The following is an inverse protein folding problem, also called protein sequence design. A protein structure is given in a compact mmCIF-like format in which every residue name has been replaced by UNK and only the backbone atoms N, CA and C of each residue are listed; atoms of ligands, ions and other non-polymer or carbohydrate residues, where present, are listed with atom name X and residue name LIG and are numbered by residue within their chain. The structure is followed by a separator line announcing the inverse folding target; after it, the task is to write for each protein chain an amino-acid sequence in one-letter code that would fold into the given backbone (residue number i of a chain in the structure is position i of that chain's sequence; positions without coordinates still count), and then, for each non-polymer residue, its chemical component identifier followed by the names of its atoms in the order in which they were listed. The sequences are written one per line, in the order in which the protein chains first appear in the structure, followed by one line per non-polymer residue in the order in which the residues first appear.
data_IF_848948021992
#
_entry.id   IF_848948021992
#
_cell.length_a   1.000
_cell.length_b   1.000
_cell.length_c   1.000
_cell.angle_alpha   90.00
_cell.angle_beta   90.00
_cell.angle_gamma   90.00
#
_symmetry.space_group_name_H-M   'P 1'
#
loop_
_entity.id
_entity.type
_entity.pdbx_description
1 polymer ?
#
# COMPACT_ATOMS: atom_id res chain seq x y z
N UNK A 1 -23.52 9.27 15.16
CA UNK A 1 -23.06 9.46 13.46
C UNK A 1 -24.50 9.38 12.87
N UNK A 2 -24.52 8.24 12.87
CA UNK A 2 -25.99 7.17 11.95
C UNK A 2 -27.30 8.42 12.84
N UNK A 3 -27.38 8.25 14.20
CA UNK A 3 -28.41 8.68 15.00
C UNK A 3 -28.42 10.50 14.47
N UNK A 4 -27.48 10.89 14.51
CA UNK A 4 -27.53 12.31 14.19
C UNK A 4 -27.97 12.76 12.94
N UNK A 5 -27.52 12.26 11.73
CA UNK A 5 -28.16 12.76 10.45
C UNK A 5 -28.92 12.25 10.38
N UNK A 6 -29.59 11.20 10.79
CA UNK A 6 -30.91 10.94 10.36
C UNK A 6 -31.95 11.16 11.05
N UNK A 7 -32.04 11.80 12.27
CA UNK A 7 -32.85 12.42 12.83
C UNK A 7 -33.03 13.91 12.70
N UNK A 8 -32.12 14.19 12.20
CA UNK A 8 -31.86 15.70 11.69
C UNK A 8 -32.15 15.92 10.14
N UNK A 9 -32.04 15.05 9.41
CA UNK A 9 -32.33 14.90 8.38
C UNK A 9 -33.57 15.87 7.81
N UNK A 10 -34.92 15.01 8.49
CA UNK A 10 -36.40 15.51 8.31
C UNK A 10 -36.26 16.56 8.98
N UNK A 11 -35.82 16.81 9.65
CA UNK A 11 -35.79 18.47 10.08
C UNK A 11 -36.02 19.37 9.47
N UNK A 12 -36.37 20.40 8.87
CA UNK A 12 -36.17 21.99 7.90
C UNK A 12 -34.91 22.94 8.45
N UNK A 13 -33.77 22.91 7.74
CA UNK A 13 -33.20 24.17 7.75
C UNK A 13 -33.69 25.37 9.02
N UNK A 14 -32.88 25.65 9.73
CA UNK A 14 -33.64 26.80 10.61
C UNK A 14 -33.16 27.85 10.42
N UNK A 15 -32.70 28.28 9.93
CA UNK A 15 -32.35 29.74 9.18
C UNK A 15 -31.71 29.70 7.21
N UNK A 16 -31.23 28.49 6.80
CA UNK A 16 -30.55 28.82 5.58
C UNK A 16 -31.34 27.99 4.38
N UNK A 17 -31.58 28.29 3.38
CA UNK A 17 -32.02 27.56 2.12
C UNK A 17 -32.20 25.83 2.52
N UNK A 18 -31.29 25.46 2.35
CA UNK A 18 -30.24 24.23 2.47
C UNK A 18 -29.55 23.89 3.57
N UNK A 19 -30.44 22.33 4.38
CA UNK A 19 -29.10 21.60 4.93
C UNK A 19 -28.30 20.54 4.10
N UNK A 20 -26.58 21.29 4.27
CA UNK A 20 -26.07 20.26 3.74
C UNK A 20 -25.34 19.43 4.65
N UNK A 21 -24.93 18.30 4.05
CA UNK A 21 -24.39 17.16 4.29
C UNK A 21 -22.98 16.82 3.55
N UNK A 22 -21.98 16.91 4.60
CA UNK A 22 -20.60 16.59 3.85
C UNK A 22 -20.15 15.57 4.56
N UNK A 23 -19.68 14.46 3.63
CA UNK A 23 -19.29 13.22 4.62
C UNK A 23 -17.95 12.61 3.71
N UNK A 24 -16.96 12.99 4.74
CA UNK A 24 -15.93 13.02 4.18
C UNK A 24 -15.61 11.53 4.56
N UNK A 25 -14.63 10.83 3.54
CA UNK A 25 -14.29 9.27 3.61
C UNK A 25 -15.63 8.52 3.64
N UNK A 26 -15.67 8.47 2.79
CA UNK A 26 -17.55 7.40 3.20
C UNK A 26 -17.47 6.08 2.87
N UNK A 27 -16.31 6.00 2.28
CA UNK A 27 -16.30 4.50 2.15
C UNK A 27 -15.43 3.63 3.60
N UNK A 28 -15.16 4.52 4.76
CA UNK A 28 -15.03 4.00 5.86
C UNK A 28 -16.22 3.82 6.10
N UNK A 29 -17.35 4.22 6.27
CA UNK A 29 -18.88 4.06 6.45
C UNK A 29 -19.55 2.58 6.64
N UNK A 30 -19.91 2.08 8.08
CA UNK A 30 -20.31 0.87 7.91
C UNK A 30 -21.34 0.31 7.60
N UNK A 31 -21.84 -0.89 6.80
CA UNK A 31 -22.98 -1.34 5.91
C UNK A 31 -24.19 -1.32 6.50
N UNK A 32 -24.23 -0.59 8.01
CA UNK A 32 -25.58 0.07 8.77
C UNK A 32 -25.53 1.12 8.47
N UNK A 33 -24.32 1.84 8.44
CA UNK A 33 -24.86 3.13 8.37
C UNK A 33 -25.39 3.50 6.42
N UNK A 34 -24.60 3.20 5.96
CA UNK A 34 -24.84 3.22 4.24
C UNK A 34 -26.43 2.56 4.31
N UNK A 35 -26.92 1.56 5.28
CA UNK A 35 -28.54 1.42 4.24
C UNK A 35 -29.43 2.04 5.08
N UNK A 36 -29.01 2.71 6.82
CA UNK A 36 -29.46 3.73 6.96
C UNK A 36 -29.74 4.69 6.18
N UNK A 37 -28.70 5.48 5.65
CA UNK A 37 -28.59 6.70 4.43
C UNK A 37 -29.52 6.49 3.05
N UNK A 38 -29.62 4.65 2.33
CA UNK A 38 -30.02 4.44 1.72
C UNK A 38 -31.57 5.50 1.56
N UNK A 39 -32.10 5.13 1.92
CA UNK A 39 -33.86 5.94 2.27
C UNK A 39 -33.81 7.15 1.96
N UNK A 40 -32.75 7.80 3.01
CA UNK A 40 -32.74 9.55 3.13
C UNK A 40 -32.12 9.90 1.47
N UNK A 41 -30.89 9.49 0.85
CA UNK A 41 -30.50 9.33 -0.13
C UNK A 41 -31.43 9.42 -1.54
N UNK A 42 -32.40 8.33 -1.41
CA UNK A 42 -33.13 7.83 -2.41
C UNK A 42 -34.35 9.14 -2.96
N UNK A 43 -35.01 9.24 -1.52
CA UNK A 43 -35.81 10.24 -1.23
C UNK A 43 -35.14 11.65 -0.84
N UNK A 44 -34.65 12.64 -0.94
CA UNK A 44 -34.21 13.49 -0.26
C UNK A 44 -35.11 14.37 0.28
N UNK A 45 -35.07 14.84 1.15
CA UNK A 45 -35.80 16.52 1.43
C UNK A 45 -35.63 17.21 0.26
N UNK A 46 -36.09 18.32 -0.53
CA UNK A 46 -36.00 19.28 -1.09
C UNK A 46 -35.06 20.30 -0.60
N UNK A 47 -34.81 20.16 1.01
CA UNK A 47 -34.23 21.37 1.34
C UNK A 47 -32.77 20.58 1.98
N UNK A 48 -32.23 19.34 1.51
CA UNK A 48 -31.21 18.78 1.78
C UNK A 48 -29.92 18.46 0.92
N UNK A 49 -29.05 18.49 0.56
CA UNK A 49 -28.11 18.08 -0.16
C UNK A 49 -26.62 17.40 0.44
N UNK A 50 -26.60 15.89 -0.02
CA UNK A 50 -25.41 14.70 0.20
C UNK A 50 -24.35 15.28 -0.61
N UNK A 51 -23.36 15.50 0.36
CA UNK A 51 -21.58 15.69 -0.69
C UNK A 51 -20.93 14.49 0.45
N UNK A 52 -20.73 13.39 -1.20
CA UNK A 52 -19.82 12.50 -0.51
C UNK A 52 -18.73 12.35 -1.08
N UNK A 53 -17.58 12.75 0.09
CA UNK A 53 -16.50 12.55 -0.39
C UNK A 53 -15.61 11.20 -0.07
N UNK A 54 -14.74 10.15 -1.06
CA UNK A 54 -13.94 9.44 -1.03
C UNK A 54 -12.69 9.27 -1.49
N UNK A 55 -11.48 8.64 -1.45
CA UNK A 55 -10.71 8.28 -2.33
C UNK A 55 -10.66 7.00 -2.92
N UNK A 56 -11.35 6.30 -2.06
CA UNK A 56 -11.76 4.29 -3.02
C UNK A 56 -13.35 4.59 -3.79
N UNK A 57 -13.29 4.78 -4.23
CA UNK A 57 -15.06 4.49 -5.00
C UNK A 57 -15.52 3.51 -5.15
N UNK A 58 -14.34 2.92 -5.34
CA UNK A 58 -15.03 1.12 -5.73
C UNK A 58 -15.61 0.20 -4.33
N UNK A 59 -15.13 0.58 -3.02
CA UNK A 59 -15.82 0.33 -1.86
C UNK A 59 -17.10 1.08 -1.28
N UNK A 60 -17.69 1.92 -2.04
CA UNK A 60 -18.83 2.43 -1.83
C UNK A 60 -20.02 1.51 -2.49
N UNK A 61 -20.99 1.36 -1.98
CA UNK A 61 -22.10 0.55 -2.49
C UNK A 61 -22.76 1.15 -4.14
N UNK A 62 -22.63 -0.26 -4.64
CA UNK A 62 -23.31 0.26 -6.12
C UNK A 62 -24.53 1.18 -5.83
N UNK A 63 -25.46 0.50 -4.82
CA UNK A 63 -26.71 0.89 -4.34
C UNK A 63 -26.98 2.86 -3.97
N UNK A 64 -25.42 3.05 -3.24
CA UNK A 64 -25.10 4.73 -2.91
C UNK A 64 -24.94 5.18 -4.54
N UNK A 65 -23.91 4.77 -5.22
CA UNK A 65 -23.65 5.46 -6.33
C UNK A 65 -24.09 5.78 -7.15
N UNK A 66 -25.33 4.69 -7.31
CA UNK A 66 -26.37 5.30 -8.83
C UNK A 66 -27.44 6.44 -8.32
N UNK A 67 -27.42 6.79 -7.03
CA UNK A 67 -28.04 7.55 -6.79
C UNK A 67 -27.50 8.93 -6.74
N UNK A 68 -26.15 9.00 -6.64
CA UNK A 68 -25.22 10.15 -6.57
C UNK A 68 -24.90 10.98 -7.89
N UNK A 69 -24.74 12.28 -8.26
CA UNK A 69 -24.02 12.51 -9.17
C UNK A 69 -22.51 12.49 -9.20
N UNK A 70 -21.98 11.56 -9.72
CA UNK A 70 -20.52 11.47 -9.77
C UNK A 70 -19.38 12.74 -10.53
N UNK A 71 -18.77 13.01 -9.34
CA UNK A 71 -17.70 14.18 -9.69
C UNK A 71 -16.22 13.17 -9.86
N UNK A 72 -15.65 12.69 -10.56
CA UNK A 72 -14.35 12.28 -10.39
C UNK A 72 -13.00 13.83 -10.90
N UNK A 73 -12.76 14.04 -9.89
CA UNK A 73 -11.29 14.79 -9.08
C UNK A 73 -9.91 13.90 -10.12
N UNK A 74 -9.36 14.64 -10.62
CA UNK A 74 -7.85 13.71 -11.47
C UNK A 74 -7.12 14.93 -10.50
N UNK A 75 -5.73 13.82 -10.25
CA UNK A 75 -4.49 14.80 -9.98
C UNK A 75 -4.07 16.14 -11.06
N UNK A 76 -3.54 16.74 -10.19
CA UNK A 76 -3.68 18.07 -10.82
C UNK A 76 -2.19 17.77 -11.64
N UNK A 77 -2.19 18.58 -12.95
CA UNK A 77 -0.87 18.48 -13.55
C UNK A 77 0.18 19.24 -12.80
N UNK A 78 1.80 18.68 -13.16
CA UNK A 78 2.98 19.13 -12.84
C UNK A 78 3.15 21.01 -12.86
N UNK A 79 2.97 21.02 -14.33
CA UNK A 79 3.02 22.62 -14.70
C UNK A 79 1.82 23.55 -14.36
N UNK A 80 0.72 22.94 -13.79
CA UNK A 80 -0.63 23.76 -13.53
C UNK A 80 -0.05 23.85 -11.80
N UNK A 81 0.26 23.16 -11.34
CA UNK A 81 0.43 23.22 -9.69
C UNK A 81 1.99 24.27 -9.63
N UNK A 82 3.33 24.46 -10.47
CA UNK A 82 4.02 25.10 -10.31
C UNK A 82 3.63 26.68 -10.94
N UNK A 83 2.67 26.71 -11.61
CA UNK A 83 2.01 28.11 -11.97
C UNK A 83 1.19 28.58 -10.98
N UNK A 84 0.42 27.51 -10.08
CA UNK A 84 -0.11 28.14 -8.89
C UNK A 84 0.09 28.42 -7.99
N UNK A 85 1.36 27.60 -7.55
CA UNK A 85 2.28 27.66 -6.63
C UNK A 85 2.77 29.57 -6.55
N UNK A 86 3.38 29.20 -7.58
CA UNK A 86 3.90 30.87 -8.28
C UNK A 86 3.22 32.21 -7.90
N UNK A 87 1.50 31.87 -8.31
CA UNK A 87 0.51 32.91 -7.79
C UNK A 87 0.52 32.84 -6.36
N UNK A 88 0.60 32.09 -5.49
CA UNK A 88 0.90 31.95 -4.14
C UNK A 88 1.40 32.41 -3.33
N UNK A 89 2.99 31.98 -3.99
CA UNK A 89 4.16 33.09 -3.94
C UNK A 89 3.91 34.50 -4.15
N UNK A 90 3.56 34.78 -5.08
CA UNK A 90 3.26 36.03 -5.53
C UNK A 90 2.59 36.87 -4.59
N UNK A 91 1.53 36.36 -3.85
CA UNK A 91 0.49 36.65 -3.50
C UNK A 91 0.60 36.82 -2.09
N UNK A 92 1.78 35.85 -1.33
CA UNK A 92 1.86 36.43 -0.26
C UNK A 92 3.81 36.61 0.17
N UNK A 93 4.11 37.67 -0.50
CA UNK A 93 5.38 37.94 -0.79
C UNK A 93 6.43 36.51 -0.70
N UNK A 94 6.10 35.46 -0.70
CA UNK A 94 7.54 34.62 -0.60
C UNK A 94 8.11 34.72 -2.08
N UNK A 95 9.15 34.97 -1.81
CA UNK A 95 10.61 35.01 -2.56
C UNK A 95 10.48 33.57 -3.07
N UNK A 96 10.32 33.04 -4.40
CA UNK A 96 10.84 31.79 -4.79
C UNK A 96 11.03 31.54 -6.54
N UNK A 97 12.21 30.86 -6.29
CA UNK A 97 12.88 29.93 -8.00
C UNK A 97 11.99 29.16 -8.79
N UNK A 98 11.89 29.41 -9.87
CA UNK A 98 10.86 28.78 -11.04
C UNK A 98 11.15 27.21 -11.05
N UNK A 99 12.17 26.91 -10.42
CA UNK A 99 12.66 25.40 -10.48
C UNK A 99 11.91 24.97 -9.17
N UNK A 100 12.54 25.57 -8.03
CA UNK A 100 12.26 25.25 -7.12
C UNK A 100 10.36 25.05 -6.34
N UNK A 101 9.63 25.39 -7.29
CA UNK A 101 8.00 25.37 -7.30
C UNK A 101 7.98 23.98 -8.17
N UNK A 102 9.10 23.84 -9.33
CA UNK A 102 8.92 22.45 -9.88
C UNK A 102 9.00 21.52 -9.17
N UNK A 103 10.05 21.53 -8.39
CA UNK A 103 10.74 20.16 -7.33
C UNK A 103 9.48 20.18 -6.74
N UNK A 104 9.16 21.22 -5.77
CA UNK A 104 7.72 21.12 -4.81
C UNK A 104 6.37 20.50 -5.59
N UNK A 105 6.09 20.51 -6.83
CA UNK A 105 4.87 20.64 -7.76
C UNK A 105 5.01 19.38 -7.85
N UNK A 106 6.25 18.52 -8.02
CA UNK A 106 6.67 17.36 -8.41
C UNK A 106 6.64 16.49 -7.26
N UNK A 107 6.68 17.22 -6.27
CA UNK A 107 7.26 16.23 -4.69
C UNK A 107 5.53 15.88 -4.38
N UNK A 108 4.74 16.60 -4.95
CA UNK A 108 3.32 16.85 -4.08
C UNK A 108 2.27 15.92 -4.83
N UNK A 109 2.85 14.96 -5.90
CA UNK A 109 1.85 14.04 -6.60
C UNK A 109 0.78 14.31 -7.20
N UNK A 110 0.43 15.19 -8.06
CA UNK A 110 -0.59 15.87 -7.95
C UNK A 110 -1.66 16.62 -7.10
N UNK A 111 -1.72 16.57 -6.01
CA UNK A 111 -2.28 17.17 -4.90
C UNK A 111 -1.90 18.53 -4.66
N UNK A 112 -3.05 19.07 -4.67
CA UNK A 112 -3.06 20.77 -4.11
C UNK A 112 -2.77 21.25 -2.84
N UNK A 113 -3.18 19.83 -1.55
CA UNK A 113 -2.98 20.36 -0.46
C UNK A 113 -1.48 19.98 -0.34
N UNK A 114 -0.46 18.90 -0.57
CA UNK A 114 0.31 18.93 -0.26
C UNK A 114 1.13 19.94 -0.56
N UNK A 115 0.91 20.15 -2.19
CA UNK A 115 2.45 21.07 -2.94
C UNK A 115 2.18 22.73 -1.56
N UNK A 116 0.73 22.79 -1.80
CA UNK A 116 1.10 24.63 -0.62
C UNK A 116 1.64 23.98 0.46
N UNK A 117 1.31 22.94 1.30
CA UNK A 117 1.68 22.73 2.48
C UNK A 117 3.22 22.00 2.80
N UNK A 118 4.14 22.24 1.63
CA UNK A 118 5.29 21.65 0.70
C UNK A 118 6.05 23.28 0.79
N UNK A 119 5.40 24.15 -0.06
CA UNK A 119 5.72 25.58 0.08
C UNK A 119 5.58 26.23 1.45
N UNK A 120 4.78 26.35 2.08
CA UNK A 120 5.27 26.51 3.51
C UNK A 120 5.72 25.98 4.74
N UNK A 121 6.22 24.83 4.52
CA UNK A 121 7.10 24.59 5.05
C UNK A 121 8.86 24.65 4.75
N UNK A 122 8.99 24.98 3.62
CA UNK A 122 10.20 25.37 2.77
C UNK A 122 10.69 26.86 2.98
N UNK A 123 9.40 27.79 2.93
CA UNK A 123 8.85 29.23 3.47
C UNK A 123 9.79 29.74 4.77
N UNK A 124 9.05 28.52 5.79
CA UNK A 124 9.66 28.68 7.21
C UNK A 124 11.15 27.78 7.69
N UNK A 125 11.80 27.26 6.91
CA UNK A 125 13.12 26.39 6.61
C UNK A 125 13.80 27.80 6.22
N UNK A 126 13.47 28.36 4.92
CA UNK A 126 14.50 29.14 4.41
C UNK A 126 14.19 31.01 4.86
N UNK A 127 15.48 31.53 5.20
CA UNK A 127 15.64 32.89 5.86
C UNK A 127 15.06 33.89 4.52
N UNK A 128 14.50 34.00 3.29
CA UNK A 128 13.76 34.76 2.84
C UNK A 128 13.51 34.18 1.03
N UNK A 129 13.92 33.72 0.61
CA UNK A 129 13.99 33.21 -0.47
C UNK A 129 14.22 31.44 -0.53
N UNK A 130 13.19 30.78 -1.50
CA UNK A 130 13.32 29.61 -1.36
C UNK A 130 13.94 28.76 -2.68
N UNK A 131 15.03 28.58 -2.88
CA UNK A 131 16.32 27.86 -4.19
C UNK A 131 15.37 26.75 -4.17
N UNK A 132 15.89 26.32 -5.17
CA UNK A 132 15.90 24.87 -5.21
C UNK A 132 16.73 23.97 -4.75
N UNK A 133 17.87 24.27 -4.08
CA UNK A 133 18.71 23.66 -3.30
C UNK A 133 18.40 23.68 -1.68
N UNK A 134 17.13 24.67 -1.33
CA UNK A 134 16.58 24.30 -0.31
C UNK A 134 16.05 23.01 -0.05
N UNK A 135 14.78 23.66 -1.25
CA UNK A 135 13.47 22.32 -1.35
C UNK A 135 14.53 20.84 -1.33
N UNK A 136 16.03 20.56 -2.03
CA UNK A 136 16.42 19.18 -2.39
C UNK A 136 16.68 18.89 -0.84
N UNK A 137 17.32 19.65 -0.34
CA UNK A 137 17.32 19.51 1.12
C UNK A 137 16.68 19.57 1.82
N UNK A 138 15.65 20.08 1.78
CA UNK A 138 14.36 19.39 3.21
C UNK A 138 13.87 18.67 2.60
N UNK A 139 13.86 18.27 1.38
CA UNK A 139 12.64 16.63 0.69
C UNK A 139 13.59 15.86 0.62
N UNK A 140 14.97 15.56 0.65
CA UNK A 140 15.93 15.01 0.13
C UNK A 140 15.70 14.32 -1.07
N UNK A 141 15.45 15.19 -1.93
CA UNK A 141 15.67 14.88 -3.46
C UNK A 141 16.99 14.42 -3.67
N UNK A 142 17.63 13.63 -4.65
CA UNK A 142 18.80 13.46 -5.18
C UNK A 142 19.29 14.78 -6.18
N UNK A 143 20.42 15.23 -5.41
CA UNK A 143 21.27 15.78 -6.50
C UNK A 143 21.61 15.43 -7.72
N UNK A 144 20.82 16.35 -8.78
CA UNK A 144 21.06 15.31 -10.45
C UNK A 144 22.98 15.29 -10.41
N UNK A 145 24.09 15.74 -10.21
CA UNK A 145 25.46 15.35 -10.38
C UNK A 145 25.50 13.86 -10.03
N UNK A 146 24.57 13.57 -8.93
CA UNK A 146 25.08 11.99 -8.27
C UNK A 146 24.04 11.35 -9.13
N UNK A 147 22.74 11.54 -9.57
CA UNK A 147 21.77 10.38 -10.51
C UNK A 147 23.01 10.66 -11.78
N UNK A 148 23.63 11.53 -12.46
CA UNK A 148 24.25 11.44 -13.43
C UNK A 148 24.92 10.38 -13.23
N UNK A 149 26.08 10.96 -12.27
CA UNK A 149 27.55 9.80 -12.01
C UNK A 149 26.93 8.60 -12.07
N UNK A 150 25.80 8.12 -11.19
CA UNK A 150 25.21 6.88 -10.99
C UNK A 150 24.93 6.04 -12.39
N UNK A 151 24.12 7.01 -13.50
CA UNK A 151 23.91 6.57 -14.15
C UNK A 151 24.88 6.47 -15.72
N UNK A 152 26.15 7.39 -15.27
CA UNK A 152 27.02 7.48 -15.97
C UNK A 152 27.75 6.03 -15.75
N UNK A 153 27.99 5.37 -14.42
CA UNK A 153 29.23 4.58 -13.95
C UNK A 153 28.18 3.00 -14.65
N UNK A 154 27.06 3.28 -14.49
CA UNK A 154 25.77 2.00 -15.18
C UNK A 154 25.99 1.96 -16.90
N UNK A 155 25.91 3.30 -17.31
CA UNK A 155 26.15 3.02 -18.53
C UNK A 155 27.30 2.64 -18.93
N UNK A 156 28.76 3.35 -18.70
CA UNK A 156 30.07 2.69 -18.27
C UNK A 156 30.10 1.69 -18.06
N UNK A 157 29.24 0.35 -17.53
CA UNK A 157 29.65 -1.11 -16.86
C UNK A 157 30.67 -0.74 -15.91
N UNK A 158 30.74 -0.11 -15.09
CA UNK A 158 32.12 0.55 -13.85
C UNK A 158 31.70 -0.15 -12.93
N UNK A 159 31.50 -1.21 -12.48
CA UNK A 159 31.49 -1.02 -10.77
C UNK A 159 32.26 -0.42 -9.76
N UNK A 160 33.00 0.01 -10.04
CA UNK A 160 34.21 0.49 -9.14
C UNK A 160 33.86 2.17 -8.88
N UNK A 161 33.24 2.32 -9.55
CA UNK A 161 32.73 3.75 -10.00
C UNK A 161 31.03 3.89 -9.28
N UNK A 162 30.70 3.03 -9.60
CA UNK A 162 28.74 2.83 -9.22
C UNK A 162 29.34 2.73 -7.60
N UNK A 163 30.19 1.56 -7.12
CA UNK A 163 30.64 1.59 -5.73
C UNK A 163 30.64 2.87 -5.13
N UNK A 164 31.78 3.62 -5.89
CA UNK A 164 31.96 5.09 -5.30
C UNK A 164 30.77 5.90 -4.89
N UNK A 165 30.00 5.87 -5.95
CA UNK A 165 29.11 6.95 -6.09
C UNK A 165 27.84 6.58 -5.23
N UNK A 166 27.51 5.32 -4.79
CA UNK A 166 27.03 4.21 -4.28
C UNK A 166 27.09 4.71 -2.18
N UNK A 167 28.52 4.87 -2.61
CA UNK A 167 28.90 5.45 -0.99
C UNK A 167 28.61 6.79 -0.77
N UNK A 168 28.97 7.81 -1.57
CA UNK A 168 28.55 9.05 -1.57
C UNK A 168 26.97 9.20 -1.72
N UNK A 169 26.08 8.63 -2.23
CA UNK A 169 24.85 8.26 -1.40
C UNK A 169 24.31 8.48 -0.47
N UNK A 170 24.69 7.33 0.52
CA UNK A 170 24.84 7.03 1.62
C UNK A 170 25.43 7.55 2.75
N UNK A 171 26.74 8.28 2.44
CA UNK A 171 27.21 9.25 3.51
C UNK A 171 26.16 10.48 3.40
N UNK A 172 25.56 10.68 2.47
CA UNK A 172 24.76 11.88 2.42
C UNK A 172 23.12 11.65 2.81
N UNK A 173 22.75 10.13 3.16
CA UNK A 173 21.69 9.64 3.84
C UNK A 173 20.70 9.62 2.69
N UNK A 174 20.48 9.77 1.47
CA UNK A 174 19.35 9.65 0.46
C UNK A 174 19.20 8.53 0.64
N UNK A 175 17.68 8.64 0.71
CA UNK A 175 16.80 7.26 0.33
C UNK A 175 16.58 6.25 -1.34
N UNK A 176 17.03 5.06 -0.61
CA UNK A 176 17.48 4.05 -1.48
C UNK A 176 16.18 4.17 -2.37
N UNK A 177 15.13 4.11 -1.95
CA UNK A 177 13.97 3.96 -3.17
C UNK A 177 13.51 5.77 -4.03
N UNK A 178 13.87 6.50 -3.34
CA UNK A 178 14.04 7.49 -4.08
C UNK A 178 15.26 8.35 -5.26
N UNK A 179 16.90 7.78 -4.69
CA UNK A 179 17.31 7.50 -5.82
C UNK A 179 16.69 6.94 -7.22
N UNK A 180 16.06 5.75 -6.70
CA UNK A 180 15.83 5.03 -7.87
C UNK A 180 14.57 5.17 -8.55
N UNK A 181 13.66 5.72 -8.25
CA UNK A 181 12.69 6.38 -8.53
C UNK A 181 13.51 7.95 -9.39
N UNK A 182 13.62 8.59 -9.24
CA UNK A 182 14.74 9.77 -9.60
C UNK A 182 15.18 9.38 -10.86
N UNK A 183 16.29 8.18 -10.67
CA UNK A 183 17.29 7.70 -11.55
C UNK A 183 15.66 7.10 -12.78
N UNK A 184 15.49 6.56 -12.52
CA UNK A 184 14.21 5.88 -13.59
C UNK A 184 13.45 7.32 -13.92
N UNK A 185 13.01 8.10 -13.56
CA UNK A 185 12.39 9.01 -13.69
C UNK A 185 13.01 10.13 -15.19
N UNK A 186 14.20 9.91 -14.29
CA UNK A 186 15.10 10.90 -16.10
C UNK A 186 15.48 9.68 -17.09
N UNK A 187 15.80 8.74 -16.88
CA UNK A 187 16.17 7.54 -17.82
C UNK A 187 14.98 7.72 -18.99
N UNK A 188 13.86 7.48 -18.30
CA UNK A 188 12.18 7.26 -18.82
C UNK A 188 12.09 8.49 -19.78
N UNK A 189 12.77 9.72 -19.53
CA UNK A 189 12.26 10.99 -19.73
C UNK A 189 13.01 11.05 -21.09
N UNK A 190 14.66 10.58 -21.11
CA UNK A 190 15.59 10.86 -22.23
C UNK A 190 14.65 9.66 -23.18
N UNK A 191 14.42 8.31 -23.08
CA UNK A 191 14.18 7.40 -23.61
C UNK A 191 12.62 7.50 -24.48
N UNK A 192 11.65 8.09 -23.86
CA UNK A 192 10.80 8.76 -24.49
C UNK A 192 10.92 9.85 -25.55
N UNK A 193 11.95 10.49 -25.45
CA UNK A 193 11.97 11.69 -26.21
C UNK A 193 12.97 10.95 -27.64
N UNK A 194 13.68 9.51 -27.15
CA UNK A 194 14.68 8.93 -28.53
C UNK A 194 13.69 8.49 -29.07
N UNK A 195 12.02 8.44 -28.59
CA UNK A 195 10.93 7.20 -29.12
C UNK A 195 10.43 8.04 -30.03
N UNK A 196 10.48 9.60 -29.98
CA UNK A 196 9.25 10.91 -30.85
C UNK A 196 8.25 10.77 -29.66
N UNK A 197 8.06 10.08 -28.82
CA UNK A 197 6.81 10.32 -27.84
C UNK A 197 6.81 10.98 -26.23
N UNK A 198 7.76 11.54 -26.40
CA UNK A 198 8.43 12.15 -24.74
C UNK A 198 8.15 13.45 -24.72
N UNK A 199 8.46 14.18 -24.25
CA UNK A 199 8.10 15.85 -24.00
C UNK A 199 9.38 15.97 -24.14
N UNK A 200 10.30 17.41 -24.21
CA UNK A 200 11.37 17.94 -23.65
C UNK A 200 11.92 17.38 -22.90
N UNK A 201 13.24 16.09 -22.22
CA UNK A 201 13.70 16.23 -21.48
C UNK A 201 14.57 16.95 -21.18
N UNK A 202 15.49 17.38 -19.83
CA UNK A 202 16.31 17.95 -19.16
C UNK A 202 17.41 17.87 -20.04
N UNK A 203 18.11 19.21 -20.53
CA UNK A 203 19.57 18.87 -21.36
C UNK A 203 20.72 18.35 -20.80
N UNK A 204 20.85 18.54 -19.64
CA UNK A 204 21.68 17.90 -19.15
C UNK A 204 21.75 16.20 -19.39
N UNK A 205 20.98 15.74 -18.81
CA UNK A 205 20.18 14.48 -19.22
C UNK A 205 20.20 13.82 -20.74
N UNK A 206 19.81 14.40 -21.64
CA UNK A 206 19.70 14.67 -23.25
C UNK A 206 21.34 14.57 -23.74
N UNK A 207 22.43 15.09 -23.12
CA UNK A 207 23.22 15.10 -23.36
C UNK A 207 23.94 14.04 -22.23
N UNK A 208 24.20 14.01 -21.12
CA UNK A 208 24.52 12.75 -20.63
C UNK A 208 24.53 10.83 -21.14
N UNK A 209 22.49 10.80 -21.75
CA UNK A 209 22.62 9.70 -22.32
C UNK A 209 22.30 9.83 -23.86
N UNK A 210 23.19 10.68 -24.66
CA UNK A 210 23.59 11.11 -25.87
C UNK A 210 23.90 9.87 -26.82
N UNK A 211 25.03 9.26 -26.12
CA UNK A 211 25.56 7.69 -27.00
C UNK A 211 24.60 6.49 -27.14
N UNK A 212 23.42 6.52 -26.36
CA UNK A 212 23.30 5.56 -25.56
C UNK A 212 21.86 5.25 -26.89
N UNK A 213 21.54 4.28 -27.03
CA UNK A 213 20.52 3.56 -28.19
C UNK A 213 19.00 3.55 -27.18
N UNK A 214 17.81 3.88 -27.82
CA UNK A 214 16.67 3.73 -27.25
C UNK A 214 16.18 2.17 -26.60
N UNK A 215 16.64 1.35 -27.10
CA UNK A 215 16.46 -0.09 -26.97
C UNK A 215 17.62 -0.85 -25.14
N UNK A 216 18.59 0.02 -25.19
CA UNK A 216 19.51 0.30 -24.39
C UNK A 216 18.84 0.69 -23.02
N UNK A 217 18.41 2.39 -23.29
CA UNK A 217 17.15 2.89 -22.07
C UNK A 217 16.17 1.96 -21.63
N UNK A 218 16.14 1.55 -23.32
CA UNK A 218 14.42 0.30 -22.52
C UNK A 218 14.62 -0.55 -21.52
N UNK A 219 16.05 -1.37 -21.61
CA UNK A 219 16.30 -2.83 -20.75
C UNK A 219 17.06 -1.72 -19.59
N UNK A 220 17.72 -0.79 -19.72
CA UNK A 220 18.18 -0.34 -18.25
C UNK A 220 16.93 -0.04 -17.38
N UNK A 221 15.62 0.72 -17.79
CA UNK A 221 14.59 1.24 -17.37
C UNK A 221 13.64 -0.17 -16.65
N UNK A 222 13.89 -1.99 -17.51
CA UNK A 222 12.97 -2.41 -16.76
C UNK A 222 14.05 -3.22 -15.79
N UNK A 223 15.37 -2.90 -16.00
CA UNK A 223 16.00 -3.41 -14.68
C UNK A 223 15.79 -2.15 -13.25
N UNK A 224 16.00 -1.45 -13.74
CA UNK A 224 15.77 -0.50 -12.67
C UNK A 224 14.41 -0.69 -11.92
N UNK A 225 13.05 -1.00 -13.20
CA UNK A 225 12.04 -1.10 -12.41
C UNK A 225 11.83 -2.49 -11.27
N UNK A 226 12.72 -3.53 -12.21
CA UNK A 226 12.71 -5.00 -10.95
C UNK A 226 13.45 -4.65 -9.70
N UNK A 227 14.56 -3.75 -9.56
CA UNK A 227 15.14 -3.20 -8.42
C UNK A 227 14.21 -2.34 -7.41
N UNK A 228 13.03 -1.51 -8.03
CA UNK A 228 12.07 -0.94 -7.16
C UNK A 228 11.24 -1.56 -6.70
N UNK A 229 11.10 -2.80 -7.53
CA UNK A 229 9.84 -3.69 -7.08
C UNK A 229 10.49 -4.51 -5.49
N UNK A 230 12.09 -5.21 -5.74
CA UNK A 230 12.50 -5.94 -4.59
C UNK A 230 13.03 -4.50 -3.96
N UNK A 231 12.73 -3.46 -3.97
CA UNK A 231 12.95 -2.50 -2.46
C UNK A 231 12.27 -2.50 -2.21
N UNK A 232 10.76 -2.76 -3.00
CA UNK A 232 9.35 -2.31 -2.08
C UNK A 232 9.26 -3.60 -0.97
N UNK A 233 9.33 -4.64 -1.65
CA UNK A 233 9.51 -6.29 -0.20
C UNK A 233 10.20 -6.92 0.13
N UNK A 234 11.79 -5.57 0.16
CA UNK A 234 12.88 -6.35 0.59
C UNK A 234 13.08 -5.82 1.93
N UNK A 235 13.47 -7.18 2.85
CA UNK A 235 13.54 -6.70 4.69
C UNK A 235 15.34 -5.78 4.53
N UNK A 236 16.01 -5.72 3.41
CA UNK A 236 17.04 -4.29 3.35
C UNK A 236 16.84 -3.35 2.07
N UNK A 237 16.55 -2.12 2.22
CA UNK A 237 16.81 -1.66 0.89
C UNK A 237 17.60 -1.52 0.12
N UNK A 238 18.99 -0.96 0.67
CA UNK A 238 20.65 -1.25 0.49
C UNK A 238 20.78 -2.02 -0.09
N UNK A 239 20.64 -3.26 0.31
CA UNK A 239 21.40 -4.47 -0.49
C UNK A 239 20.44 -4.51 -1.81
N UNK A 240 19.10 -4.67 -1.32
CA UNK A 240 17.91 -4.31 -3.01
C UNK A 240 18.64 -3.34 -4.04
N UNK A 241 19.07 -2.16 -3.44
CA UNK A 241 19.36 -1.06 -4.05
C UNK A 241 20.72 -1.46 -5.32
N UNK A 242 21.81 -2.33 -4.09
CA UNK A 242 22.97 -2.65 -4.37
C UNK A 242 22.54 -3.39 -5.42
N UNK A 243 22.05 -4.60 -5.17
CA UNK A 243 21.84 -6.12 -5.93
C UNK A 243 21.29 -5.91 -7.48
N UNK A 244 20.22 -4.64 -7.42
CA UNK A 244 19.43 -4.29 -8.25
C UNK A 244 20.19 -3.21 -9.89
N UNK A 245 21.54 -2.32 -8.88
CA UNK A 245 22.63 -1.79 -9.46
C UNK A 245 23.83 -2.24 -10.21
N UNK A 246 23.82 -3.78 -9.85
CA UNK A 246 25.05 -3.94 -9.95
C UNK A 246 24.64 -5.62 -10.51
N UNK A 247 23.51 -5.79 -10.90
CA UNK A 247 23.11 -6.88 -11.14
C UNK A 247 22.74 -6.02 -13.04
N UNK A 248 22.25 -4.65 -12.54
CA UNK A 248 21.86 -3.86 -14.09
C UNK A 248 23.43 -3.85 -15.29
N UNK A 249 24.20 -3.61 -14.38
CA UNK A 249 25.78 -3.68 -14.79
C UNK A 249 26.03 -5.54 -15.34
N UNK A 250 25.71 -6.32 -14.74
CA UNK A 250 26.18 -7.72 -14.85
C UNK A 250 25.38 -8.21 -15.98
N UNK A 251 24.64 -7.62 -16.01
CA UNK A 251 22.83 -8.53 -16.90
C UNK A 251 23.46 -7.88 -18.50
N UNK A 252 24.23 -8.84 -18.89
CA UNK A 252 24.30 -8.44 -20.36
C UNK A 252 23.98 -8.10 -21.63
N UNK A 253 24.53 -6.79 -21.80
CA UNK A 253 24.17 -6.41 -23.35
C UNK A 253 25.20 -7.22 -24.08
N UNK A 254 24.43 -8.33 -25.00
CA UNK A 254 24.85 -8.85 -25.64
C UNK A 254 24.21 -9.90 -26.49
N UNK A 255 22.37 -9.08 -26.63
CA UNK A 255 22.68 -10.56 -27.88
C UNK A 255 23.19 -9.90 -29.09
N UNK A 256 23.85 -8.99 -29.46
CA UNK A 256 25.06 -8.54 -30.36
C UNK A 256 26.36 -9.92 -30.39
N UNK A 257 26.74 -9.97 -29.29
CA UNK A 257 28.03 -10.64 -29.02
C UNK A 257 27.30 -12.23 -28.96
N UNK A 258 26.38 -12.52 -28.40
CA UNK A 258 25.85 -13.77 -27.72
C UNK A 258 25.48 -14.14 -29.70
N UNK A 259 25.00 -13.49 -30.46
CA UNK A 259 24.75 -13.58 -32.08
C UNK A 259 26.34 -13.34 -32.89
N UNK A 260 27.05 -12.67 -32.13
CA UNK A 260 28.61 -13.08 -32.97
C UNK A 260 29.34 -14.48 -32.21
N UNK A 261 29.16 -14.52 -31.24
CA UNK A 261 29.31 -15.65 -30.88
C UNK A 261 28.91 -17.11 -30.97
N UNK A 262 27.51 -17.06 -31.60
CA UNK A 262 26.78 -18.18 -32.59
C UNK A 262 27.39 -18.19 -33.68
N UNK A 263 27.41 -17.09 -34.90
CA UNK A 263 27.90 -17.02 -35.97
C UNK A 263 29.49 -17.07 -36.12
N UNK A 264 30.29 -16.88 -35.06
CA UNK A 264 31.18 -17.10 -35.02
C UNK A 264 31.43 -18.73 -34.53
N UNK A 265 30.43 -19.36 -33.62
CA UNK A 265 30.16 -21.10 -33.46
C UNK A 265 30.09 -21.65 -34.61
N UNK A 266 28.83 -21.28 -35.14
CA UNK A 266 28.79 -21.54 -36.91
C UNK A 266 29.45 -21.63 -38.16
N UNK A 267 30.23 -20.47 -37.86
CA UNK A 267 31.43 -20.56 -39.19
C UNK A 267 32.84 -21.41 -38.37
N UNK A 268 32.89 -22.04 -37.26
CA UNK A 268 34.09 -23.36 -36.74
C UNK A 268 33.36 -24.18 -37.45
N UNK A 269 31.91 -24.37 -37.00
CA UNK A 269 31.16 -25.76 -37.55
C UNK A 269 31.18 -25.91 -38.95
N UNK A 270 30.78 -24.69 -39.58
CA UNK A 270 30.59 -25.12 -41.00
C UNK A 270 32.03 -25.35 -41.80
N UNK A 271 33.31 -24.67 -41.25
CA UNK A 271 34.88 -25.05 -41.23
C UNK A 271 35.28 -26.11 -40.76
N UNK A 272 34.77 -26.94 -40.50
CA UNK A 272 35.28 -28.55 -40.54
C UNK A 272 36.27 -28.65 -39.36
N UNK A 273 36.24 -27.80 -38.37
CA UNK A 273 37.38 -27.96 -37.28
C UNK A 273 37.14 -29.23 -36.10
N UNK A 274 37.31 -29.97 -36.34
CA UNK A 274 37.33 -30.61 -35.35
C UNK A 274 38.34 -30.83 -34.42
N UNK A 275 38.29 -30.46 -33.36
CA UNK A 275 39.51 -30.24 -32.67
C UNK A 275 39.00 -29.33 -31.31
N UNK A 276 38.25 -30.41 -30.30
CA UNK A 276 37.86 -30.99 -29.29
C UNK A 276 39.58 -30.06 -27.94
N UNK A 277 39.52 -29.02 -27.93
CA UNK A 277 40.43 -28.72 -26.88
C UNK A 277 39.68 -29.18 -25.61
N UNK A 278 40.92 -29.80 -24.78
CA UNK A 278 39.70 -30.44 -24.05
C UNK A 278 39.28 -29.26 -23.19
N UNK A 279 38.36 -29.40 -22.43
CA UNK A 279 37.34 -29.07 -21.10
C UNK A 279 38.26 -29.39 -19.91
N UNK A 280 38.77 -28.49 -19.12
CA UNK A 280 38.80 -29.16 -17.98
C UNK A 280 37.54 -29.89 -16.97
N UNK A 281 38.37 -31.69 -16.75
CA UNK A 281 37.37 -32.09 -16.09
C UNK A 281 37.34 -31.27 -14.81
N UNK A 282 36.13 -30.75 -14.49
CA UNK A 282 35.68 -30.69 -12.90
C UNK A 282 35.27 -32.44 -12.24
N UNK A 283 36.40 -32.59 -11.28
CA UNK A 283 36.02 -34.29 -11.06
C UNK A 283 34.91 -33.94 -10.12
N UNK A 284 34.32 -34.72 -10.25
CA UNK A 284 32.91 -35.35 -9.26
C UNK A 284 33.32 -35.79 -8.06
N UNK A 285 32.46 -35.18 -6.83
CA UNK A 285 32.97 -35.93 -5.38
C UNK A 285 32.41 -37.22 -5.64
N UNK A 286 33.61 -38.09 -5.17
CA UNK A 286 33.27 -39.29 -4.64
C UNK A 286 32.13 -39.66 -3.32
N UNK A 287 31.30 -40.11 -3.83
CA UNK A 287 30.09 -40.29 -2.43
C UNK A 287 31.01 -41.15 -1.32
N UNK A 288 31.25 -40.64 -0.38
CA UNK A 288 31.74 -41.27 1.47
C UNK A 288 30.41 -41.94 1.44
N UNK A 289 30.44 -43.58 1.79
CA UNK A 289 29.76 -44.58 2.49
C UNK A 289 29.82 -44.14 4.23
N UNK A 290 28.59 -43.37 4.15
CA UNK A 290 28.28 -42.93 5.59
C UNK A 290 27.19 -44.44 6.06
N UNK A 291 28.05 -45.61 6.51
CA UNK A 291 27.23 -46.38 7.84
C UNK A 291 26.09 -46.00 8.22
N UNK A 292 24.99 -46.30 8.35
CA UNK A 292 24.01 -46.59 9.34
C UNK A 292 23.90 -47.68 10.64
N UNK A 293 24.28 -47.65 11.55
CA UNK A 293 24.09 -48.35 12.22
C UNK A 293 22.86 -48.91 12.58
N UNK A 294 22.40 -50.03 12.17
CA UNK A 294 20.66 -50.55 12.66
C UNK A 294 21.35 -51.36 13.96
N UNK A 295 19.81 -50.41 14.63
CA UNK A 295 19.59 -51.16 16.28
C UNK A 295 18.14 -51.61 15.31
N UNK A 296 17.90 -52.93 15.86
CA UNK A 296 16.73 -53.63 15.87
C UNK A 296 15.79 -53.58 17.18
N UNK A 297 15.08 -53.25 17.37
CA UNK A 297 13.92 -53.32 18.43
C UNK A 297 12.48 -53.87 17.71
N UNK A 298 12.33 -55.38 17.80
CA UNK A 298 11.00 -55.91 17.55
C UNK A 298 10.46 -55.43 18.10
N UNK A 299 8.61 -55.56 17.41
CA UNK A 299 7.31 -55.01 17.72
C UNK A 299 6.91 -55.86 19.11
N UNK A 300 6.49 -54.70 20.32
CA UNK A 300 5.73 -55.14 21.12
C UNK A 300 3.90 -54.89 21.23
N UNK A 301 3.16 -55.60 21.01
CA UNK A 301 1.97 -55.29 21.21
C UNK A 301 1.59 -55.35 23.07
N UNK A 302 0.64 -54.80 23.69
CA UNK A 302 -0.68 -55.03 23.24
C UNK A 302 -1.66 -53.76 24.25
N UNK A 303 -2.73 -53.76 23.11
CA UNK A 303 -4.28 -53.00 23.56
C UNK A 303 -4.10 -52.43 24.84
N UNK A 304 -4.72 -51.45 25.32
CA UNK A 304 -6.03 -51.02 24.48
C UNK A 304 -6.03 -49.68 24.75
N UNK A 305 -7.15 -49.02 24.13
CA UNK A 305 -7.21 -47.82 23.73
C UNK A 305 -7.70 -46.88 24.60
N UNK A 306 -7.35 -45.51 23.67
CA UNK A 306 -8.31 -44.44 24.33
C UNK A 306 -9.47 -43.67 23.00
N UNK A 307 -10.68 -43.26 23.29
CA UNK A 307 -11.53 -42.47 22.28
C UNK A 307 -10.97 -41.50 21.65
N UNK A 308 -12.16 -40.41 21.31
CA UNK A 308 -11.65 -39.55 20.13
C UNK A 308 -10.51 -38.23 20.93
N UNK A 309 -9.69 -38.27 20.02
CA UNK A 309 -8.85 -36.84 19.91
C UNK A 309 -10.05 -35.36 20.57
N UNK A 310 -9.02 -34.94 22.09
CA UNK A 310 -9.90 -34.17 22.73
C UNK A 310 -9.07 -33.31 21.99
N UNK A 311 -10.50 -32.00 21.52
CA UNK A 311 -9.89 -30.80 20.82
C UNK A 311 -9.34 -29.11 21.93
N UNK A 312 -9.36 -29.55 23.17
CA UNK A 312 -8.77 -28.51 23.76
C UNK A 312 -7.11 -29.17 24.08
N UNK A 313 -7.02 -31.02 24.14
CA UNK A 313 -5.36 -30.88 23.74
C UNK A 313 -4.98 -30.51 22.06
N UNK A 314 -5.61 -30.65 21.35
CA UNK A 314 -5.17 -29.99 19.73
C UNK A 314 -4.57 -29.29 19.95
N UNK A 315 -5.48 -27.74 20.72
CA UNK A 315 -5.34 -26.20 20.76
C UNK A 315 -4.14 -25.92 21.75
N UNK A 316 -3.80 -27.07 22.72
CA UNK A 316 -2.53 -26.78 23.57
C UNK A 316 -1.45 -27.06 22.70
N UNK A 317 -1.04 -27.99 21.78
CA UNK A 317 -0.48 -28.50 20.94
C UNK A 317 0.11 -27.91 19.60
N UNK A 318 -1.02 -26.91 19.46
CA UNK A 318 -0.62 -26.27 18.43
C UNK A 318 -0.22 -25.02 18.69
N UNK A 319 -0.71 -24.60 19.67
CA UNK A 319 -0.51 -23.12 20.17
C UNK A 319 0.76 -22.75 20.81
N UNK A 320 1.39 -24.32 21.63
CA UNK A 320 3.11 -24.19 21.65
C UNK A 320 4.20 -24.33 20.02
N UNK A 321 3.57 -24.40 19.32
CA UNK A 321 4.01 -24.20 17.87
C UNK A 321 4.23 -23.20 17.04
N UNK A 322 2.95 -22.52 17.08
CA UNK A 322 2.37 -21.24 16.64
C UNK A 322 1.70 -20.43 17.12
N UNK A 323 1.25 -19.40 18.33
CA UNK A 323 0.47 -18.38 18.71
C UNK A 323 -0.77 -18.50 17.93
N UNK A 324 -0.32 -18.13 16.84
CA UNK A 324 -1.35 -17.16 15.77
C UNK A 324 -2.56 -18.13 15.62
N UNK A 325 -2.24 -19.48 15.15
CA UNK A 325 -2.70 -20.80 14.60
C UNK A 325 -3.04 -21.38 15.92
N UNK A 326 -2.98 -21.21 16.97
CA UNK A 326 -3.51 -22.02 18.05
C UNK A 326 -4.83 -20.60 18.58
N UNK A 327 -4.32 -19.51 18.36
CA UNK A 327 -5.77 -18.54 18.43
C UNK A 327 -7.26 -18.80 17.45
N UNK A 328 -6.47 -19.23 16.21
CA UNK A 328 -7.67 -19.51 15.16
C UNK A 328 -8.28 -20.89 15.30
N UNK A 329 -7.30 -21.96 16.21
CA UNK A 329 -8.40 -23.44 16.57
C UNK A 329 -9.14 -23.03 17.65
N UNK A 330 -9.16 -21.80 18.34
CA UNK A 330 -10.20 -21.56 19.73
C UNK A 330 -11.43 -21.11 18.85
N UNK A 331 -11.23 -20.15 18.25
CA UNK A 331 -12.63 -20.16 17.01
C UNK A 331 -13.08 -20.73 16.18
N UNK A 332 -12.54 -22.12 16.15
CA UNK A 332 -12.93 -23.31 14.94
C UNK A 332 -13.74 -24.04 15.66
N UNK A 333 -14.57 -25.00 15.41
CA UNK A 333 -14.75 -26.07 15.85
C UNK A 333 -14.57 -27.60 14.86
N UNK A 334 -14.08 -28.35 15.64
CA UNK A 334 -13.14 -29.64 14.79
C UNK A 334 -14.61 -30.77 15.38
N UNK A 335 -14.05 -31.35 14.10
CA UNK A 335 -15.30 -32.62 14.16
C UNK A 335 -14.59 -33.72 13.78
N UNK A 336 -14.71 -35.10 14.64
CA UNK A 336 -14.33 -36.33 13.85
C UNK A 336 -15.22 -36.96 12.98
N UNK A 337 -14.81 -37.13 11.66
CA UNK A 337 -15.56 -37.53 10.22
C UNK A 337 -15.61 -38.55 9.56
N UNK A 338 -15.32 -39.86 9.87
CA UNK A 338 -14.93 -41.36 10.30
C UNK A 338 -13.22 -41.43 10.43
N UNK A 339 -12.11 -41.31 9.26
CA UNK A 339 -10.89 -41.92 9.59
C UNK A 339 -10.56 -40.31 9.51
N UNK A 340 -10.94 -39.27 8.95
CA UNK A 340 -10.55 -38.12 9.12
C UNK A 340 -10.98 -36.87 10.12
N UNK A 341 -9.98 -35.62 10.05
CA UNK A 341 -10.41 -34.84 11.00
C UNK A 341 -11.64 -33.63 10.33
N UNK A 342 -12.02 -32.60 10.85
CA UNK A 342 -13.13 -32.10 10.09
C UNK A 342 -12.71 -30.50 10.63
N UNK A 343 -11.91 -29.74 10.29
CA UNK A 343 -11.88 -28.18 11.23
C UNK A 343 -12.69 -27.29 10.45
N UNK A 344 -14.36 -26.70 11.03
CA UNK A 344 -14.50 -25.70 10.65
C UNK A 344 -13.97 -24.23 11.34
N UNK A 345 -14.03 -23.33 10.78
CA UNK A 345 -13.46 -21.87 10.94
C UNK A 345 -14.70 -20.62 10.31
N UNK A 346 -15.26 -19.71 11.19
CA UNK A 346 -16.21 -19.30 10.95
C UNK A 346 -15.48 -17.52 9.95
N UNK A 347 -14.26 -17.52 9.84
CA UNK A 347 -13.65 -16.59 9.40
C UNK A 347 -13.09 -17.22 7.97
N UNK A 348 -12.82 -16.63 6.63
CA UNK A 348 -12.20 -16.82 5.38
C UNK A 348 -10.27 -16.61 5.80
N UNK A 349 -10.32 -15.93 6.63
CA UNK A 349 -8.83 -15.44 7.11
C UNK A 349 -8.10 -16.71 7.87
N UNK A 350 -8.54 -16.66 8.55
CA UNK A 350 -8.54 -17.91 9.45
C UNK A 350 -8.54 -19.43 8.90
N UNK A 351 -9.01 -19.65 8.26
CA UNK A 351 -9.31 -20.80 7.34
C UNK A 351 -8.03 -20.45 6.18
N UNK A 352 -7.52 -19.59 5.69
CA UNK A 352 -6.54 -19.36 4.64
C UNK A 352 -4.99 -19.70 5.63
N UNK A 353 -5.17 -18.95 6.41
CA UNK A 353 -3.86 -19.21 7.76
C UNK A 353 -3.84 -20.55 8.02
N UNK A 354 -4.62 -21.32 8.49
CA UNK A 354 -4.87 -22.83 8.67
C UNK A 354 -4.32 -23.92 7.66
N UNK A 355 -4.66 -23.26 5.98
CA UNK A 355 -4.41 -23.74 4.91
C UNK A 355 -2.46 -23.81 4.84
N UNK A 356 -2.34 -22.65 4.94
CA UNK A 356 -0.83 -22.49 4.49
C UNK A 356 0.17 -22.96 5.86
N UNK A 357 -0.40 -23.38 7.16
CA UNK A 357 0.24 -24.22 8.13
C UNK A 357 -0.28 -25.58 8.14
N UNK A 358 -1.05 -26.22 7.55
CA UNK A 358 -1.87 -27.43 7.38
C UNK A 358 -0.69 -28.73 8.43
N UNK A 359 0.53 -28.53 7.87
CA UNK A 359 1.59 -29.54 8.28
C UNK A 359 1.80 -29.31 9.63
N UNK A 360 1.68 -28.12 10.78
CA UNK A 360 1.09 -27.81 11.85
C UNK A 360 0.29 -28.82 12.89
N UNK A 361 -0.68 -28.68 11.59
CA UNK A 361 -1.93 -29.35 12.71
C UNK A 361 -1.97 -30.93 12.15
N UNK A 362 -1.71 -31.24 11.19
CA UNK A 362 -1.62 -32.68 10.60
C UNK A 362 -0.49 -33.59 11.76
N UNK A 363 0.65 -32.87 12.13
CA UNK A 363 1.54 -33.45 12.83
C UNK A 363 1.37 -33.46 14.51
N UNK A 364 0.23 -32.02 14.84
CA UNK A 364 -0.22 -32.37 15.83
C UNK A 364 -1.37 -33.52 15.94
N UNK A 365 -2.05 -33.55 15.02
CA UNK A 365 -3.52 -34.35 15.11
C UNK A 365 -2.85 -35.88 15.32
N UNK A 366 -1.44 -36.09 14.36
CA UNK A 366 -0.98 -37.40 14.12
C UNK A 366 -0.30 -37.77 15.74
N UNK A 367 0.12 -37.04 16.39
CA UNK A 367 0.56 -37.07 17.80
C UNK A 367 -0.11 -37.45 19.02
N UNK A 368 -1.58 -36.43 18.54
CA UNK A 368 -2.37 -36.97 19.27
C UNK A 368 -3.10 -37.84 19.16
N UNK A 369 -3.18 -38.64 17.25
CA UNK A 369 -4.48 -39.89 17.52
C UNK A 369 -3.60 -40.85 17.34
N UNK A 370 -2.08 -40.98 17.63
CA UNK A 370 -1.21 -41.85 17.13
C UNK A 370 -1.26 -42.92 15.83
N UNK A 371 -1.85 -42.01 14.63
CA UNK A 371 -1.94 -42.19 13.31
C UNK A 371 -2.27 -41.01 12.77
N UNK A 372 -1.97 -41.12 11.18
CA UNK A 372 -2.02 -39.86 10.36
C UNK A 372 -2.99 -39.84 10.00
N UNK A 373 -3.98 -38.76 10.50
CA UNK A 373 -5.67 -38.57 10.22
C UNK A 373 -5.78 -37.48 8.86
N UNK A 374 -6.50 -37.90 8.13
CA UNK A 374 -6.94 -36.84 6.67
C UNK A 374 -7.45 -35.77 7.06
N UNK A 375 -7.15 -34.50 7.00
CA UNK A 375 -7.43 -32.97 7.50
C UNK A 375 -8.20 -32.62 6.22
N UNK A 376 -9.34 -32.57 6.99
CA UNK A 376 -10.45 -31.39 6.25
C UNK A 376 -10.78 -29.91 6.46
N UNK A 377 -10.26 -28.92 6.03
CA UNK A 377 -10.39 -27.69 6.33
C UNK A 377 -11.72 -27.18 5.55
N UNK A 378 -12.90 -26.57 6.24
CA UNK A 378 -13.59 -26.04 5.71
C UNK A 378 -14.23 -24.89 6.46
N UNK A 379 -14.78 -23.37 5.80
CA UNK A 379 -15.91 -22.53 6.34
C UNK A 379 -16.86 -22.69 6.85
N UNK A 380 -16.95 -22.92 8.37
CA UNK A 380 -18.46 -22.92 8.88
C UNK A 380 -19.06 -22.36 8.48
N UNK A 381 -20.68 -22.59 8.60
CA UNK A 381 -21.89 -21.91 8.43
C UNK A 381 -21.33 -20.85 9.97
N UNK A 382 -21.99 -19.79 9.30
CA UNK A 382 -22.32 -18.67 10.56
C UNK A 382 -23.26 -18.94 11.82
N UNK A 383 -22.92 -19.21 12.92
CA UNK A 383 -24.54 -19.66 13.65
C UNK A 383 -24.97 -18.11 13.59
N UNK A 384 -25.97 -18.27 13.21
CA UNK A 384 -27.17 -17.20 13.46
C UNK A 384 -27.43 -17.37 14.92
N UNK A 385 -27.17 -17.00 15.98
CA UNK A 385 -27.20 -16.41 16.81
C UNK A 385 -28.88 -15.78 16.88
N UNK A 386 -29.75 -16.11 17.26
CA UNK A 386 -31.12 -15.85 16.79
C UNK A 386 -31.64 -14.40 17.30
N UNK A 387 -31.86 -13.59 16.34
CA UNK A 387 -33.03 -12.06 16.90
C UNK A 387 -33.88 -12.66 17.57
N UNK A 388 -33.58 -12.37 18.51
CA UNK A 388 -34.66 -12.35 19.86
C UNK A 388 -35.81 -11.10 19.21
N UNK A 389 -36.97 -11.42 18.59
CA UNK A 389 -37.96 -10.57 18.03
C UNK A 389 -38.19 -9.79 19.53
N UNK A 390 -38.00 -8.79 20.24
CA UNK A 390 -38.57 -7.72 21.17
C UNK A 390 -39.67 -6.93 20.02
N UNK A 391 -40.78 -7.73 19.70
CA UNK A 391 -41.66 -7.20 19.24
C UNK A 391 -42.74 -6.93 20.61
N UNK A 392 -42.19 -5.61 20.90
CA UNK A 392 -43.19 -4.81 21.68
C UNK A 392 -44.65 -4.38 20.62
N UNK A 393 -45.86 -4.78 20.60
CA UNK A 393 -47.06 -4.44 19.91
C UNK A 393 -47.67 -3.57 21.40
N UNK A 394 -47.14 -2.38 21.47
CA UNK A 394 -48.09 -1.72 22.20
C UNK A 394 -47.38 -0.07 22.37
N UNK A 395 -47.24 0.60 21.20
CA UNK A 395 -47.69 2.10 21.48
C UNK A 395 -48.29 3.17 22.37
N UNK A 396 -48.80 3.59 23.19
CA UNK A 396 -49.77 4.66 23.08
C UNK A 396 -49.46 5.79 22.59
N UNK A 397 -51.02 6.32 22.16
CA UNK A 397 -50.96 7.20 21.43
C UNK A 397 -49.84 8.41 22.00
N UNK A 398 -49.40 9.40 20.94
CA UNK A 398 -48.73 10.79 21.82
C UNK A 398 -49.49 11.65 22.73
N UNK A 399 -48.81 12.12 24.04
CA UNK A 399 -49.35 12.45 24.64
C UNK A 399 -48.73 14.21 24.32
N UNK A 400 -49.61 14.90 24.81
CA UNK A 400 -49.50 16.24 24.49
C UNK A 400 -48.69 16.63 25.27
N UNK A 401 -47.23 17.49 25.22
CA UNK A 401 -46.90 18.78 26.28
C UNK A 401 -46.26 17.73 27.26
N UNK A 402 -44.34 18.41 27.53
CA UNK A 402 -43.86 18.24 28.68
C UNK A 402 -43.51 17.23 29.63
N UNK A 403 -42.57 16.64 29.36
CA UNK A 403 -41.59 15.95 30.47
C UNK A 403 -40.23 14.96 29.33
N UNK A 404 -39.14 15.58 29.50
CA UNK A 404 -38.09 15.46 28.77
C UNK A 404 -37.03 14.59 30.28
N UNK A 405 -36.76 13.37 30.21
CA UNK A 405 -35.83 12.64 31.73
C UNK A 405 -34.54 13.82 31.59
N UNK A 406 -33.96 14.05 32.85
CA UNK A 406 -33.13 15.06 33.52
C UNK A 406 -31.87 13.74 33.31
N UNK A 407 -30.76 14.71 32.29
CA UNK A 407 -29.46 14.07 32.30
C UNK A 407 -28.69 13.57 31.22
N UNK A 408 -28.22 14.98 30.63
CA UNK A 408 -27.01 15.13 29.49
C UNK A 408 -26.81 16.24 29.36
N UNK A 409 -26.10 17.06 30.20
CA UNK A 409 -25.38 18.43 29.71
C UNK A 409 -24.50 18.50 28.65
N UNK A 410 -24.31 19.02 27.42
CA UNK A 410 -23.61 19.05 26.76
C UNK A 410 -23.08 20.63 26.40
N UNK A 411 -21.49 20.28 26.27
CA UNK A 411 -20.84 21.60 26.86
C UNK A 411 -20.26 22.20 25.02
N UNK A 412 -21.08 23.38 24.68
CA UNK A 412 -20.29 23.88 23.71
C UNK A 412 -19.14 24.30 23.35
N UNK A 413 -18.00 24.40 22.57
CA UNK A 413 -17.02 24.42 22.92
C UNK A 413 -16.97 26.02 22.45
N UNK A 414 -17.17 26.73 23.46
CA UNK A 414 -16.99 28.50 23.46
C UNK A 414 -15.45 28.94 22.66
N UNK A 415 -15.64 29.87 21.79
CA UNK A 415 -14.67 30.42 21.46
C UNK A 415 -13.30 30.69 21.88
N UNK A 416 -12.73 30.11 22.22
CA UNK A 416 -11.20 29.55 23.17
C UNK A 416 -10.16 28.75 22.28
N UNK A 417 -10.94 27.97 21.75
CA UNK A 417 -9.73 26.63 21.55
C UNK A 417 -8.92 26.70 20.26
N UNK A 418 -7.52 26.97 20.72
CA UNK A 418 -6.16 27.41 19.50
C UNK A 418 -6.15 25.84 19.16
N UNK A 419 -6.89 25.52 17.93
CA UNK A 419 -6.58 24.01 17.39
C UNK A 419 -6.65 24.38 15.74
N UNK A 420 -5.74 23.70 14.76
CA UNK A 420 -5.84 23.92 13.69
C UNK A 420 -7.05 24.21 12.95
N UNK A 421 -8.20 23.56 13.70
CA UNK A 421 -9.97 23.37 12.55
C UNK A 421 -10.51 24.86 12.61
N UNK A 422 -9.88 25.74 13.57
CA UNK A 422 -10.87 26.71 13.26
C UNK A 422 -11.22 27.28 12.57
N UNK A 423 -9.53 27.65 11.79
CA UNK A 423 -9.79 28.69 11.00
C UNK A 423 -10.43 28.27 9.19
N UNK A 424 -10.41 26.48 9.16
CA UNK A 424 -11.26 26.28 7.49
C UNK A 424 -12.99 26.30 8.43
N UNK A 425 -13.01 25.98 9.39
CA UNK A 425 -14.31 26.82 9.68
C UNK A 425 -14.92 27.89 9.93
N UNK A 426 -14.09 28.96 9.97
CA UNK A 426 -14.61 30.52 9.21
C UNK A 426 -14.29 30.95 7.82
N UNK A 427 -13.70 30.45 6.96
CA UNK A 427 -13.94 30.41 5.68
C UNK A 427 -15.01 29.32 5.26
N UNK A 428 -15.28 28.36 5.67
CA UNK A 428 -16.97 28.10 5.48
C UNK A 428 -17.90 28.96 5.74
N UNK A 429 -17.87 29.49 7.06
CA UNK A 429 -18.87 30.49 7.38
C UNK A 429 -19.07 31.72 6.33
N UNK A 430 -17.85 31.99 6.05
CA UNK A 430 -17.60 33.03 5.19
C UNK A 430 -18.01 33.09 3.79
N UNK A 431 -17.93 31.61 2.61
CA UNK A 431 -18.29 31.52 2.12
C UNK A 431 -19.93 31.00 1.90
N UNK A 432 -20.44 30.29 2.49
CA UNK A 432 -21.67 29.54 2.53
C UNK A 432 -23.28 30.43 3.19
N UNK A 433 -22.41 31.38 4.26
CA UNK A 433 -23.17 32.03 5.28
C UNK A 433 -24.09 31.27 6.23
N UNK A 434 -23.69 31.16 7.37
CA UNK A 434 -24.33 30.22 8.50
C UNK A 434 -23.48 30.40 9.56
N UNK A 435 -23.65 29.26 10.90
CA UNK A 435 -23.12 28.86 12.09
C UNK A 435 -22.52 27.37 11.20
N UNK A 436 -21.44 26.96 11.54
CA UNK A 436 -20.79 25.72 11.23
C UNK A 436 -20.09 25.39 12.44
N UNK A 437 -20.76 23.73 12.49
CA UNK A 437 -19.78 23.20 13.76
C UNK A 437 -19.34 21.89 13.53
N UNK A 438 -17.82 21.39 14.11
CA UNK A 438 -17.43 20.65 14.54
C UNK A 438 -17.42 20.12 15.51
N UNK A 439 -18.04 18.26 15.07
CA UNK A 439 -18.32 17.35 15.87
C UNK A 439 -17.56 16.23 15.98
N UNK A 440 -16.04 16.00 17.11
CA UNK A 440 -15.27 14.74 17.33
C UNK A 440 -15.98 14.00 18.51
N UNK A 441 -15.52 12.74 18.05
CA UNK A 441 -15.86 11.45 18.42
C UNK A 441 -14.58 11.54 19.88
N UNK A 442 -15.21 11.43 20.84
CA UNK A 442 -14.44 10.76 22.33
C UNK A 442 -14.52 9.62 22.42
N UNK A 443 -13.82 8.83 22.06
CA UNK A 443 -13.43 7.47 22.74
C UNK A 443 -13.25 7.44 24.17
N UNK A 444 -14.34 6.97 24.48
CA UNK A 444 -14.38 6.55 26.36
C UNK A 444 -13.95 5.31 26.56
#
# INVERSE_FOLDING_TARGET
MREVIIETVALAPTRDRYKIFIIDETHMLSNSAFNALLKTIEEPPPHVVFILATTEAHKVPATIASRCQRFKFRPVAVDMLSEYLAVIAKKEKVSAEPEALDLLSRAAEGSLRDAVSLLDQCRSASSGRITSETVREMFGFVPQDMLIGVAGALLARDPKALAGWLKKVYEEGIEPAQLLKDLRAAIESVYLVKLGAGEPADALWTKALAGESAEGLGFLLRRLNRALEELRYGDSPRLALELGLFSAIEAAYDLGAWLARLEALEKRLAAGGGGLASAPSLSAPRPVPQTIPAEAGAPESPAPGPGPVSWPALIEAVSKTKITLGTALERAKGEAVGDGYRISFPKAFDLDMAKRSSGVIEDALARLAGRRLVLDLALGAADDAPVVDIVDRSMPEPKTGADAPPGTRWKELGEGSTGGGVGGLKNAEGVFGGKARIIKKHTT
#
